data_IF_248257080242
#
_entry.id   IF_248257080242
#
_cell.length_a   1.000
_cell.length_b   1.000
_cell.length_c   1.000
_cell.angle_alpha   90.00
_cell.angle_beta   90.00
_cell.angle_gamma   90.00
#
_symmetry.space_group_name_H-M   'P 1'
#
loop_
_entity.id
_entity.type
_entity.pdbx_description
1 polymer ?
#
# COMPACT_ATOMS: atom_id res chain seq x y z
N UNK A 1 13.69 9.07 27.74
CA UNK A 1 14.26 8.90 26.83
C UNK A 1 12.72 8.39 26.07
N UNK A 2 12.17 9.23 25.47
CA UNK A 2 11.50 8.78 24.25
C UNK A 2 12.07 7.63 23.58
N UNK A 3 11.28 6.50 23.44
CA UNK A 3 11.33 5.63 22.23
C UNK A 3 10.81 6.07 20.86
N UNK A 4 11.80 6.91 20.12
CA UNK A 4 11.42 7.57 19.30
C UNK A 4 10.36 6.38 18.13
N UNK A 5 9.64 7.75 17.18
CA UNK A 5 8.34 7.22 16.54
C UNK A 5 9.13 5.83 15.18
N UNK A 6 8.16 5.29 14.94
CA UNK A 6 7.86 4.57 13.92
C UNK A 6 6.59 5.32 12.91
N UNK A 7 7.40 5.04 11.40
CA UNK A 7 6.36 5.88 10.53
C UNK A 7 6.19 4.45 9.33
N UNK A 8 4.73 4.52 8.72
CA UNK A 8 4.41 3.10 8.09
C UNK A 8 3.96 3.79 6.75
N UNK A 9 4.92 3.24 5.49
CA UNK A 9 4.52 3.17 3.98
C UNK A 9 3.17 2.51 4.17
N UNK A 10 2.14 3.35 3.66
CA UNK A 10 0.48 3.19 3.69
C UNK A 10 0.13 3.59 2.28
N UNK A 11 -0.71 2.80 2.04
CA UNK A 11 -1.71 2.95 0.66
C UNK A 11 -2.83 2.84 0.88
N UNK A 12 -3.19 1.58 2.02
CA UNK A 12 -4.53 0.73 2.35
C UNK A 12 -4.45 -0.64 1.42
N UNK A 13 -3.95 -0.80 0.86
CA UNK A 13 -3.44 -2.24 0.07
C UNK A 13 -3.29 -3.12 0.88
N UNK A 14 -3.27 -4.23 0.62
CA UNK A 14 -2.93 -5.82 1.37
C UNK A 14 -2.07 -5.48 2.27
N UNK A 15 -0.83 -5.20 1.68
CA UNK A 15 0.80 -5.65 1.98
C UNK A 15 0.97 -4.53 2.49
N UNK A 16 0.68 -2.99 2.34
CA UNK A 16 1.04 -1.87 3.39
C UNK A 16 0.23 -1.85 5.00
N UNK A 17 -1.14 -2.27 4.57
CA UNK A 17 -1.90 -2.83 5.82
C UNK A 17 -1.35 -4.11 6.26
N UNK A 18 -0.60 -5.16 6.01
CA UNK A 18 -0.02 -6.20 6.78
C UNK A 18 1.61 -5.65 7.46
N UNK A 19 2.15 -5.11 6.67
CA UNK A 19 3.06 -4.33 7.04
C UNK A 19 2.97 -3.46 8.56
N UNK A 20 1.93 -2.78 8.12
CA UNK A 20 1.44 -2.04 9.72
C UNK A 20 1.26 -2.84 10.67
N UNK A 21 -0.13 -3.73 10.26
CA UNK A 21 -0.48 -4.84 11.56
C UNK A 21 0.62 -5.01 11.99
N UNK A 22 1.17 -5.89 11.35
CA UNK A 22 2.82 -7.11 11.84
C UNK A 22 3.63 -6.07 12.79
N UNK A 23 3.53 -4.68 12.28
CA UNK A 23 3.96 -3.86 13.61
C UNK A 23 3.80 -3.46 14.17
N UNK A 24 2.52 -3.27 14.18
CA UNK A 24 1.69 -2.86 15.32
C UNK A 24 1.51 -4.44 16.87
N UNK A 25 1.58 -5.46 16.03
CA UNK A 25 1.45 -6.81 17.08
C UNK A 25 2.64 -6.94 17.85
N UNK A 26 3.99 -6.22 17.15
CA UNK A 26 5.28 -6.56 17.86
C UNK A 26 5.42 -5.19 18.53
N UNK A 27 4.54 -4.36 19.14
CA UNK A 27 4.38 -3.03 19.75
C UNK A 27 5.22 -2.19 19.11
N UNK A 28 5.89 -1.83 17.68
CA UNK A 28 6.30 -0.90 17.38
C UNK A 28 5.42 0.65 17.89
N UNK A 29 5.98 1.56 17.66
CA UNK A 29 5.47 2.93 18.50
C UNK A 29 4.95 4.02 17.02
N UNK A 30 3.78 2.90 16.29
CA UNK A 30 3.52 4.14 15.09
C UNK A 30 2.96 4.78 14.97
N UNK A 31 3.78 5.82 14.97
CA UNK A 31 2.71 7.63 14.93
C UNK A 31 2.27 8.11 13.95
N UNK A 32 2.92 7.87 13.20
CA UNK A 32 2.28 8.61 11.01
C UNK A 32 2.41 7.23 10.24
N UNK A 33 1.18 7.26 9.42
CA UNK A 33 1.10 6.72 8.23
C UNK A 33 1.85 7.39 7.40
N UNK A 34 2.25 7.31 6.40
CA UNK A 34 2.54 8.32 4.85
C UNK A 34 2.27 7.59 3.55
N UNK A 35 2.07 8.81 2.90
CA UNK A 35 0.83 7.84 1.56
C UNK A 35 1.66 9.37 0.42
N UNK A 36 2.71 8.52 -0.78
CA UNK A 36 2.95 9.53 -1.52
C UNK A 36 1.72 9.28 -2.52
N UNK A 37 1.03 10.39 -3.18
CA UNK A 37 0.63 10.52 -4.48
C UNK A 37 1.28 10.78 -5.29
N UNK A 38 1.00 9.60 -6.73
CA UNK A 38 1.54 9.67 -8.06
C UNK A 38 1.80 11.49 -8.45
N UNK A 39 2.73 11.76 -9.22
CA UNK A 39 2.55 13.05 -10.01
C UNK A 39 1.54 13.22 -11.51
N UNK A 40 0.47 14.11 -11.08
CA UNK A 40 -0.27 14.55 -12.23
C UNK A 40 -1.90 13.75 -11.89
N UNK A 41 -2.69 14.54 -12.12
CA UNK A 41 -3.89 14.38 -12.22
C UNK A 41 -4.29 12.91 -12.90
N UNK A 42 -3.64 11.72 -12.39
CA UNK A 42 -4.09 10.48 -13.17
C UNK A 42 -5.69 10.64 -13.49
N UNK A 43 -6.29 11.25 -14.33
CA UNK A 43 -7.49 11.72 -15.12
C UNK A 43 -8.52 10.29 -15.05
N UNK A 44 -8.23 9.39 -15.13
CA UNK A 44 -9.37 8.27 -15.04
C UNK A 44 -10.18 7.99 -13.79
N UNK A 45 -9.92 8.79 -12.75
CA UNK A 45 -10.60 7.92 -10.78
C UNK A 45 -11.24 9.27 -10.55
N UNK A 46 -12.57 9.31 -10.70
CA UNK A 46 -13.03 10.19 -10.54
C UNK A 46 -13.67 10.03 -8.47
N UNK A 47 -12.75 9.81 -7.52
CA UNK A 47 -12.47 9.65 -6.00
C UNK A 47 -10.89 9.48 -6.09
N UNK A 48 -10.24 10.42 -6.03
CA UNK A 48 -8.99 10.15 -5.80
C UNK A 48 -8.43 9.20 -4.41
N UNK A 49 -7.67 8.04 -5.06
CA UNK A 49 -7.34 6.70 -4.14
C UNK A 49 -6.66 7.24 -2.87
N UNK A 50 -6.26 8.35 -2.79
CA UNK A 50 -6.41 9.26 -1.71
C UNK A 50 -7.51 9.20 -0.89
N UNK A 51 -8.18 9.51 -0.72
CA UNK A 51 -9.36 9.10 0.23
C UNK A 51 -9.51 7.74 0.67
N UNK A 52 -9.63 7.17 -0.06
CA UNK A 52 -9.26 5.48 0.57
C UNK A 52 -8.40 4.95 1.56
N UNK A 53 -7.43 5.90 1.38
CA UNK A 53 -5.99 5.63 2.28
C UNK A 53 -6.38 6.72 3.64
N UNK A 54 -6.83 7.64 3.83
CA UNK A 54 -7.45 8.35 4.54
C UNK A 54 -8.35 7.96 5.17
N UNK A 55 -9.44 7.39 4.85
CA UNK A 55 -10.70 6.65 5.39
C UNK A 55 -10.22 5.26 6.10
N UNK A 56 -9.23 4.50 5.61
CA UNK A 56 -8.65 3.51 6.51
C UNK A 56 -7.36 4.21 7.72
N UNK A 57 -6.71 5.27 7.26
CA UNK A 57 -5.59 5.88 8.30
C UNK A 57 -7.02 6.29 9.54
N UNK A 58 -8.07 6.80 9.56
CA UNK A 58 -9.32 7.30 10.17
C UNK A 58 -9.62 6.44 11.21
N UNK A 59 -9.56 4.95 10.57
CA UNK A 59 -10.40 3.76 10.81
C UNK A 59 -9.39 3.15 12.30
N UNK A 60 -7.71 2.84 11.63
CA UNK A 60 -7.02 2.46 12.20
C UNK A 60 -6.77 3.74 13.30
N UNK A 61 -7.00 5.26 13.47
CA UNK A 61 -6.62 5.72 14.60
C UNK A 61 -5.00 6.34 15.07
N UNK A 62 -4.53 6.10 13.59
CA UNK A 62 -2.92 6.90 13.21
C UNK A 62 -3.24 7.85 11.84
N UNK A 63 -2.35 8.98 12.58
CA UNK A 63 -2.31 10.23 11.49
C UNK A 63 -1.41 9.73 10.31
N UNK A 64 -2.44 10.34 9.07
CA UNK A 64 -1.77 9.91 7.55
C UNK A 64 -1.49 11.47 7.22
N UNK A 65 0.05 11.28 6.93
CA UNK A 65 0.25 12.21 5.93
C UNK A 65 0.72 12.24 4.43
N UNK A 66 0.45 12.77 3.61
CA UNK A 66 0.10 12.96 2.42
C UNK A 66 1.05 13.66 1.76
N UNK A 67 1.97 13.18 0.75
CA UNK A 67 2.75 13.66 -0.11
C UNK A 67 2.36 14.03 -1.26
N UNK A 68 2.24 15.29 -1.86
CA UNK A 68 2.03 15.47 -2.92
C UNK A 68 3.42 15.76 -3.91
N UNK A 69 4.02 15.12 -4.91
CA UNK A 69 5.23 15.24 -5.75
C UNK A 69 5.37 16.61 -5.92
N UNK A 70 4.29 17.57 -6.62
CA UNK A 70 4.51 18.71 -6.93
C UNK A 70 4.54 19.86 -5.90
N UNK A 71 4.38 18.78 -4.19
CA UNK A 71 4.87 19.99 -3.32
C UNK A 71 6.81 20.24 -2.87
N UNK A 72 6.97 19.09 -3.89
CA UNK A 72 8.47 19.28 -3.87
C UNK A 72 8.97 19.29 -5.32
N UNK A 73 10.21 20.66 -5.68
CA UNK A 73 10.47 20.64 -6.99
C UNK A 73 10.94 19.65 -7.50
N UNK A 74 10.49 18.82 -8.14
CA UNK A 74 10.84 17.40 -8.78
C UNK A 74 11.17 18.12 -10.33
N UNK A 75 13.07 18.54 -10.20
CA UNK A 75 13.18 18.58 -11.92
C UNK A 75 12.82 17.37 -12.66
N UNK A 76 12.33 17.69 -13.78
CA UNK A 76 12.00 17.04 -14.97
C UNK A 76 13.00 16.04 -15.35
N UNK A 77 13.41 14.69 -14.87
CA UNK A 77 14.90 14.10 -15.26
C UNK A 77 14.60 13.04 -16.15
N UNK A 78 15.64 13.21 -17.27
CA UNK A 78 15.01 12.68 -18.97
C UNK A 78 15.48 11.15 -18.74
N UNK A 79 15.85 10.90 -17.39
CA UNK A 79 16.73 9.44 -17.85
C UNK A 79 16.17 8.39 -17.02
N UNK A 80 15.90 7.27 -17.55
CA UNK A 80 15.07 6.02 -16.73
C UNK A 80 15.52 5.57 -15.49
N UNK A 81 17.05 5.35 -15.25
CA UNK A 81 17.64 5.25 -13.72
C UNK A 81 17.55 6.10 -13.37
N UNK A 82 17.61 7.45 -13.19
CA UNK A 82 17.49 8.49 -12.10
C UNK A 82 16.06 9.14 -11.85
N UNK A 83 15.28 8.22 -12.74
CA UNK A 83 14.05 8.53 -11.97
C UNK A 83 13.09 7.77 -11.14
N UNK A 84 13.88 6.53 -10.89
CA UNK A 84 13.47 5.65 -9.82
C UNK A 84 13.96 6.60 -8.34
N UNK A 85 15.06 7.54 -8.47
CA UNK A 85 15.66 8.40 -7.56
C UNK A 85 14.29 9.31 -6.76
N UNK A 86 13.93 10.04 -8.47
CA UNK A 86 13.06 11.00 -8.13
C UNK A 86 11.67 10.77 -7.04
N UNK A 87 10.96 9.35 -7.12
CA UNK A 87 10.07 9.11 -7.25
C UNK A 87 10.22 9.06 -5.60
N UNK A 88 11.34 8.68 -4.57
CA UNK A 88 11.76 8.52 -3.36
C UNK A 88 12.01 10.02 -2.93
N UNK A 89 12.35 10.70 -3.60
CA UNK A 89 12.67 12.36 -3.15
C UNK A 89 11.84 12.80 -2.34
N UNK A 90 10.59 13.18 -2.43
CA UNK A 90 9.40 13.84 -2.06
C UNK A 90 9.17 12.42 -0.47
N UNK A 91 9.39 11.27 -0.63
CA UNK A 91 9.38 10.79 0.71
C UNK A 91 10.21 10.64 1.80
N UNK A 92 11.24 10.86 0.82
CA UNK A 92 12.72 10.86 1.83
C UNK A 92 12.34 12.58 2.51
N UNK A 93 12.05 13.45 2.26
CA UNK A 93 11.70 14.61 1.81
C UNK A 93 10.57 15.17 3.36
N UNK A 94 9.85 14.42 3.10
CA UNK A 94 8.63 13.86 3.89
C UNK A 94 9.01 13.61 5.14
N UNK A 95 9.71 12.28 4.92
CA UNK A 95 10.47 11.53 5.96
C UNK A 95 11.42 12.28 7.58
N UNK A 96 12.12 13.30 6.52
CA UNK A 96 12.85 14.17 7.28
C UNK A 96 11.96 15.22 7.87
N UNK A 97 11.19 15.81 7.40
CA UNK A 97 10.14 16.75 8.16
C UNK A 97 9.89 16.16 9.22
N UNK A 98 8.93 14.99 9.28
CA UNK A 98 9.11 14.30 10.11
C UNK A 98 9.78 13.50 11.36
N UNK A 99 10.92 13.46 11.05
CA UNK A 99 11.95 12.95 11.79
C UNK A 99 11.95 14.35 12.74
N UNK A 100 12.14 15.44 12.36
CA UNK A 100 12.42 17.01 13.02
C UNK A 100 10.83 17.14 14.10
N UNK A 101 9.90 16.79 13.54
CA UNK A 101 8.77 16.75 14.01
C UNK A 101 8.30 15.93 15.46
N UNK A 102 8.78 14.70 15.19
CA UNK A 102 8.56 13.56 16.26
C UNK A 102 9.27 13.75 17.27
N UNK A 103 8.43 13.94 18.23
CA UNK A 103 9.20 13.69 19.55
C UNK A 103 10.50 12.60 19.91
N UNK A 104 11.85 12.74 19.60
CA UNK A 104 12.83 11.41 19.40
C UNK A 104 13.12 11.07 18.19
N UNK A 105 12.70 11.81 16.76
CA UNK A 105 12.92 11.33 15.60
C UNK A 105 12.46 9.82 15.79
N UNK A 106 12.32 9.86 13.78
CA UNK A 106 12.14 8.35 13.54
C UNK A 106 13.24 7.66 13.61
N UNK A 107 12.76 6.46 14.35
CA UNK A 107 13.89 5.73 14.92
C UNK A 107 13.36 4.53 13.49
N UNK A 108 12.12 4.34 13.16
CA UNK A 108 11.75 3.12 12.04
C UNK A 108 10.65 3.37 11.54
N UNK A 109 11.29 2.45 10.07
CA UNK A 109 10.26 2.64 8.85
C UNK A 109 9.48 1.24 8.62
N UNK A 110 8.37 0.84 8.30
CA UNK A 110 7.19 0.01 7.84
C UNK A 110 7.40 -0.16 6.18
N UNK A 111 7.61 -1.45 5.58
CA UNK A 111 7.19 -1.27 4.02
C UNK A 111 6.40 -2.33 3.93
N UNK A 112 5.76 -2.51 2.87
CA UNK A 112 4.72 -3.30 2.34
C UNK A 112 5.37 -4.46 1.10
N UNK A 113 6.73 -4.49 1.04
CA UNK A 113 7.17 -4.80 -0.10
C UNK A 113 7.27 -6.67 -0.01
N UNK A 114 6.67 -7.14 -0.82
CA UNK A 114 7.34 -8.97 -1.13
C UNK A 114 8.48 -9.28 -1.79
N UNK A 115 8.29 -8.91 -3.20
CA UNK A 115 9.37 -9.57 -3.21
C UNK A 115 10.38 -8.45 -4.53
N UNK A 116 10.16 -7.25 -4.73
CA UNK A 116 11.43 -6.60 -5.50
C UNK A 116 12.09 -6.16 -4.80
N UNK A 117 13.13 -6.87 -4.49
CA UNK A 117 14.96 -6.26 -4.05
C UNK A 117 15.00 -5.16 -4.61
N UNK A 118 14.74 -4.25 -5.70
CA UNK A 118 14.80 -2.90 -6.22
C UNK A 118 14.01 -2.10 -5.16
N UNK A 119 12.65 -2.43 -5.22
CA UNK A 119 12.16 -1.68 -3.66
C UNK A 119 12.86 -1.32 -2.59
N UNK A 120 12.91 -2.89 -1.97
CA UNK A 120 13.34 -2.74 -0.66
C UNK A 120 14.88 -1.95 -0.38
N UNK A 121 15.24 -2.09 -1.48
CA UNK A 121 16.89 -1.83 -1.82
C UNK A 121 16.60 -0.56 -1.08
N UNK A 122 16.40 0.71 -2.08
CA UNK A 122 15.41 2.14 -1.80
C UNK A 122 15.05 2.43 -0.97
N UNK A 123 13.93 1.51 -0.38
CA UNK A 123 13.79 2.10 0.98
C UNK A 123 14.63 2.15 2.03
N UNK A 124 15.48 0.92 2.34
CA UNK A 124 16.85 0.36 3.12
C UNK A 124 17.54 1.49 3.22
N UNK A 125 18.19 2.32 1.60
CA UNK A 125 19.05 2.82 1.35
C UNK A 125 18.64 4.87 2.04
N UNK A 126 17.13 5.00 2.22
CA UNK A 126 16.58 6.09 2.94
C UNK A 126 16.73 5.87 4.05
N UNK A 127 15.94 4.96 4.18
CA UNK A 127 16.26 4.65 6.08
C UNK A 127 17.35 4.84 6.72
N UNK A 128 18.83 4.10 5.92
CA UNK A 128 19.73 4.31 6.52
C UNK A 128 19.98 5.87 6.63
N UNK A 129 19.85 7.28 5.87
CA UNK A 129 19.66 8.32 5.75
C UNK A 129 19.56 9.19 6.29
N UNK A 130 18.06 8.32 7.19
CA UNK A 130 17.62 8.48 8.63
C UNK A 130 18.01 8.36 9.70
N UNK A 131 19.03 7.45 9.77
CA UNK A 131 19.55 6.90 11.08
C UNK A 131 18.16 5.77 11.47
N UNK A 132 17.34 5.31 10.62
CA UNK A 132 15.82 4.69 11.22
C UNK A 132 16.40 3.12 10.66
N UNK A 133 15.16 2.04 11.25
CA UNK A 133 15.33 0.92 11.37
C UNK A 133 14.36 0.49 10.23
N UNK A 134 14.61 -0.14 9.08
CA UNK A 134 13.46 -1.16 8.24
C UNK A 134 12.48 -2.31 8.63
N UNK A 135 11.36 -2.20 8.47
CA UNK A 135 10.38 -3.65 8.95
C UNK A 135 9.65 -3.86 7.88
N UNK A 136 9.94 -4.78 7.04
CA UNK A 136 9.79 -4.98 5.74
C UNK A 136 8.71 -6.84 5.93
N UNK A 137 8.01 -6.99 6.51
CA UNK A 137 7.51 -8.32 7.30
C UNK A 137 7.32 -9.64 5.85
N UNK A 138 7.08 -8.48 4.64
CA UNK A 138 6.79 -9.56 3.54
C UNK A 138 7.83 -10.13 3.00
N UNK A 139 8.69 -9.45 2.76
CA UNK A 139 10.47 -9.87 2.26
C UNK A 139 10.70 -11.21 2.05
N UNK A 140 10.90 -11.83 1.34
CA UNK A 140 11.04 -12.94 0.70
C UNK A 140 10.24 -14.01 1.00
N UNK A 141 8.79 -13.99 1.68
CA UNK A 141 8.18 -14.82 2.94
C UNK A 141 7.65 -15.28 0.94
N UNK A 142 6.65 -16.54 1.38
CA UNK A 142 5.94 -17.08 -0.08
C UNK A 142 4.26 -16.19 -0.10
N UNK A 143 4.14 -16.00 -1.36
CA UNK A 143 3.00 -15.14 -1.82
C UNK A 143 1.84 -15.84 -0.95
N UNK A 144 1.63 -17.33 -1.43
CA UNK A 144 0.56 -18.18 -0.65
C UNK A 144 0.21 -18.30 0.78
N UNK A 145 1.40 -18.95 1.54
CA UNK A 145 1.25 -18.52 2.69
C UNK A 145 0.94 -17.24 3.19
N UNK A 146 1.37 -16.21 3.10
CA UNK A 146 1.38 -14.44 3.03
C UNK A 146 -0.12 -14.27 3.13
N UNK A 147 -0.55 -14.68 2.12
CA UNK A 147 -2.43 -14.76 1.87
C UNK A 147 -3.09 -15.42 2.77
N UNK A 148 -2.66 -16.80 3.07
CA UNK A 148 -3.28 -17.36 4.08
C UNK A 148 -3.25 -16.60 5.52
N UNK A 149 -2.25 -16.48 5.82
CA UNK A 149 -1.71 -15.41 6.67
C UNK A 149 -2.71 -14.13 7.01
N UNK A 150 -2.70 -13.29 6.10
CA UNK A 150 -4.08 -12.47 6.46
C UNK A 150 -5.56 -12.82 6.29
N UNK A 151 -5.77 -13.73 6.05
CA UNK A 151 -7.02 -14.12 5.98
C UNK A 151 -7.09 -14.80 7.25
N UNK A 152 -6.24 -15.64 8.08
CA UNK A 152 -6.54 -16.40 9.45
C UNK A 152 -5.88 -15.15 10.02
N UNK A 153 -5.71 -13.82 9.93
CA UNK A 153 -5.17 -12.84 11.16
C UNK A 153 -6.88 -12.08 11.09
N UNK A 154 -8.24 -12.26 9.86
CA UNK A 154 -9.23 -11.95 9.48
C UNK A 154 -9.25 -10.51 9.05
N UNK A 155 -8.18 -10.12 7.96
CA UNK A 155 -8.23 -9.34 6.72
C UNK A 155 -9.77 -9.57 6.08
N UNK A 156 -10.27 -7.94 5.54
CA UNK A 156 -10.65 -8.19 4.53
C UNK A 156 -10.82 -7.31 3.58
N UNK A 157 -10.05 -8.26 2.18
CA UNK A 157 -9.34 -7.21 1.25
C UNK A 157 -10.39 -7.74 -0.18
N UNK A 158 -10.54 -6.46 -1.00
CA UNK A 158 -11.10 -5.76 -2.09
C UNK A 158 -10.17 -5.53 -2.48
N UNK A 159 -10.95 -6.67 -3.86
CA UNK A 159 -10.04 -5.93 -5.24
C UNK A 159 -10.60 -4.99 -5.85
N UNK A 160 -9.76 -3.88 -6.05
CA UNK A 160 -10.15 -2.69 -6.81
C UNK A 160 -9.68 -2.34 -7.91
N UNK A 161 -8.98 -2.93 -8.86
CA UNK A 161 -8.24 -2.92 -10.08
C UNK A 161 -7.94 -4.03 -10.37
N UNK A 162 -7.78 -4.40 -11.31
CA UNK A 162 -7.31 -5.44 -12.94
C UNK A 162 -6.49 -4.90 -13.66
N UNK A 163 -5.23 -5.12 -14.03
CA UNK A 163 -4.64 -4.99 -15.44
C UNK A 163 -3.76 -6.25 -16.18
N UNK A 164 -3.92 -7.03 -15.87
CA UNK A 164 -3.23 -8.85 -16.65
C UNK A 164 -4.03 -9.56 -17.10
N UNK A 165 -3.39 -10.21 -18.21
CA UNK A 165 -4.15 -11.13 -18.73
C UNK A 165 -4.52 -12.37 -18.15
N UNK A 166 -5.50 -12.86 -18.18
CA UNK A 166 -6.08 -13.85 -16.74
C UNK A 166 -7.41 -13.61 -16.17
N UNK A 167 -6.85 -11.90 -15.77
CA UNK A 167 -8.26 -11.67 -14.88
C UNK A 167 -8.96 -10.48 -15.71
N UNK A 168 -10.08 -11.26 -15.52
CA UNK A 168 -11.50 -10.35 -16.05
C UNK A 168 -12.62 -9.52 -15.57
N UNK A 169 -13.48 -8.84 -15.68
CA UNK A 169 -14.68 -7.60 -15.00
C UNK A 169 -14.59 -8.74 -13.55
N UNK A 170 -15.17 -9.80 -13.91
CA UNK A 170 -15.39 -10.31 -12.19
C UNK A 170 -14.83 -10.72 -11.43
N UNK A 171 -13.31 -9.95 -11.25
CA UNK A 171 -12.33 -9.89 -10.36
C UNK A 171 -12.88 -8.56 -9.45
N UNK A 172 -13.11 -7.60 -10.19
CA UNK A 172 -13.36 -6.09 -9.73
C UNK A 172 -14.49 -6.08 -8.54
N UNK A 173 -14.00 -5.47 -7.71
CA UNK A 173 -15.32 -5.94 -5.80
C UNK A 173 -15.32 -6.83 -5.17
N UNK A 174 -14.59 -8.15 -5.75
CA UNK A 174 -13.63 -9.38 -5.40
C UNK A 174 -13.48 -9.48 -3.94
N UNK A 175 -13.90 -10.12 -3.07
CA UNK A 175 -13.51 -10.39 -1.70
C UNK A 175 -12.33 -11.38 -2.15
N UNK A 176 -10.98 -10.97 -1.96
CA UNK A 176 -9.93 -11.98 -1.71
C UNK A 176 -9.88 -12.95 -0.93
N UNK A 177 -10.36 -13.96 -0.37
CA UNK A 177 -10.87 -15.14 0.05
C UNK A 177 -10.50 -16.59 -0.52
N UNK A 178 -10.55 -17.90 0.78
CA UNK A 178 -10.05 -18.81 -0.01
C UNK A 178 -9.82 -19.01 -1.42
N UNK A 179 -11.19 -19.14 -1.57
CA UNK A 179 -11.44 -19.55 -3.14
C UNK A 179 -11.05 -18.54 -4.23
N UNK A 180 -11.24 -16.94 -3.94
CA UNK A 180 -10.32 -16.31 -4.54
C UNK A 180 -8.37 -16.25 -5.04
N UNK A 181 -8.35 -16.92 -3.94
CA UNK A 181 -6.85 -17.59 -3.90
C UNK A 181 -6.47 -19.31 -4.61
N UNK A 182 -7.27 -19.68 -4.23
CA UNK A 182 -7.71 -21.06 -5.40
C UNK A 182 -7.28 -20.28 -6.78
N UNK A 183 -8.28 -19.95 -6.77
CA UNK A 183 -8.61 -19.35 -8.37
C UNK A 183 -7.27 -18.54 -9.19
N UNK A 184 -6.56 -17.71 -8.44
CA UNK A 184 -5.30 -16.53 -8.53
C UNK A 184 -4.14 -17.97 -8.46
N UNK A 185 -4.33 -19.04 -8.06
CA UNK A 185 -2.89 -20.04 -8.11
C UNK A 185 -3.46 -21.07 -9.76
N UNK A 186 -4.63 -21.32 -9.70
CA UNK A 186 -4.74 -21.58 -11.25
C UNK A 186 -4.25 -20.66 -12.16
N UNK A 187 -4.79 -19.05 -12.12
CA UNK A 187 -4.40 -18.29 -12.86
C UNK A 187 -2.27 -18.29 -13.28
N UNK A 188 -2.21 -18.40 -11.75
CA UNK A 188 -1.08 -18.17 -11.69
C UNK A 188 -0.04 -19.24 -12.69
N UNK A 189 -0.65 -20.76 -12.90
CA UNK A 189 -0.28 -21.56 -13.57
C UNK A 189 -0.59 -22.00 -14.89
N UNK A 190 -1.73 -21.11 -15.47
CA UNK A 190 -1.94 -20.87 -16.47
C UNK A 190 -0.93 -19.75 -17.63
N UNK A 191 -1.52 -18.40 -16.53
CA UNK A 191 -1.08 -17.37 -17.24
C UNK A 191 0.42 -16.43 -16.90
N UNK A 192 0.95 -17.02 -15.58
CA UNK A 192 1.46 -16.37 -14.52
C UNK A 192 1.31 -15.30 -14.10
N UNK A 193 -0.16 -15.10 -13.55
CA UNK A 193 -0.70 -14.04 -12.75
C UNK A 193 -0.29 -14.03 -11.29
N UNK A 194 0.50 -12.88 -10.88
CA UNK A 194 1.29 -13.17 -9.40
C UNK A 194 -0.23 -13.34 -8.28
N UNK A 195 0.09 -14.52 -7.45
CA UNK A 195 -1.12 -14.83 -6.57
C UNK A 195 -1.41 -13.31 -5.70
N UNK A 196 -0.40 -12.70 -5.51
CA UNK A 196 -0.65 -11.28 -4.74
C UNK A 196 -0.22 -9.65 -5.64
N UNK A 197 -0.33 -9.96 -6.83
CA UNK A 197 -0.16 -9.13 -7.34
C UNK A 197 0.68 -8.33 -7.85
N UNK A 198 1.71 -8.52 -6.75
CA UNK A 198 3.05 -8.08 -6.81
C UNK A 198 3.87 -7.16 -8.19
N UNK A 199 3.52 -7.59 -9.60
CA UNK A 199 3.50 -7.32 -11.03
C UNK A 199 2.64 -5.92 -11.07
N UNK A 200 1.73 -5.66 -10.47
CA UNK A 200 0.83 -4.35 -10.71
C UNK A 200 -0.88 -5.47 -10.73
N UNK A 201 -0.82 -6.17 -10.95
CA UNK A 201 -1.80 -7.03 -11.97
C UNK A 201 -2.99 -6.93 -11.81
N UNK A 202 -2.82 -6.36 -10.00
CA UNK A 202 -4.26 -6.05 -9.78
C UNK A 202 -3.71 -5.30 -8.34
N UNK A 203 -4.75 -4.33 -8.21
CA UNK A 203 -4.86 -3.29 -6.58
C UNK A 203 -6.04 -3.93 -5.74
N UNK A 204 -5.67 -3.84 -4.41
CA UNK A 204 -6.45 -4.23 -3.59
C UNK A 204 -6.80 -2.57 -2.47
N UNK A 205 -7.85 -2.85 -1.54
CA UNK A 205 -8.11 -2.19 -0.50
C UNK A 205 -8.42 -3.49 0.52
N UNK A 206 -7.55 -3.02 1.82
CA UNK A 206 -8.45 -3.77 3.41
C UNK A 206 -9.75 -2.83 3.44
N UNK A 207 -10.62 -4.08 3.38
CA UNK A 207 -12.41 -2.78 4.04
C UNK A 207 -12.02 -2.63 5.38
N UNK A 208 -11.61 -4.11 5.69
CA UNK A 208 -11.77 -4.45 7.38
C UNK A 208 -10.26 -5.44 8.00
N UNK A 209 -10.49 -5.70 8.95
CA UNK A 209 -9.21 -6.01 9.84
C UNK A 209 -9.02 -5.77 10.97
N UNK A 210 -8.31 -6.65 11.97
CA UNK A 210 -7.90 -6.62 13.41
C UNK A 210 -7.11 -5.54 14.19
N UNK A 211 -6.54 -4.04 13.17
CA UNK A 211 -5.76 -3.44 12.96
C UNK A 211 -7.05 -1.85 13.06
N UNK A 212 -8.02 -2.37 12.52
CA UNK A 212 -8.90 -1.16 11.86
C UNK A 212 -10.14 -0.85 13.03
N UNK A 213 -10.88 0.22 13.30
CA UNK A 213 -11.44 0.18 14.51
C UNK A 213 -13.37 0.00 13.58
N UNK A 214 -13.32 0.54 12.66
CA UNK A 214 -14.15 0.56 11.74
C UNK A 214 -14.18 0.22 10.18
N UNK A 215 -15.14 -0.81 9.64
CA UNK A 215 -14.45 -1.37 8.52
C UNK A 215 -14.87 -0.24 7.71
N UNK A 216 -15.02 -0.28 6.56
CA UNK A 216 -14.70 0.50 5.16
C UNK A 216 -15.52 0.29 4.48
N UNK A 217 -17.03 0.65 3.96
CA UNK A 217 -18.07 0.30 2.63
C UNK A 217 -17.85 1.45 1.83
N UNK A 218 -18.22 0.54 0.66
CA UNK A 218 -17.74 1.31 -0.59
C UNK A 218 -19.28 1.37 -1.49
N UNK A 219 -19.30 2.51 -1.85
CA UNK A 219 -20.61 2.40 -3.10
C UNK A 219 -19.56 2.47 -4.64
N UNK A 220 -19.90 1.86 -5.59
CA UNK A 220 -18.92 1.95 -6.58
C UNK A 220 -19.54 1.51 -8.28
N UNK A 221 -19.34 1.86 -9.27
CA UNK A 221 -19.34 1.04 -10.57
C UNK A 221 -18.38 0.45 -10.88
N UNK A 222 -18.12 -0.30 -11.73
CA UNK A 222 -17.09 -1.11 -12.64
C UNK A 222 -17.14 -0.37 -14.11
N UNK A 223 -15.97 0.14 -14.27
CA UNK A 223 -15.19 0.71 -15.64
C UNK A 223 -14.17 -0.33 -16.09
N UNK A 224 -14.77 -0.65 -17.35
CA UNK A 224 -14.03 -2.19 -18.14
C UNK A 224 -13.65 -1.77 -19.41
N UNK A 225 -12.60 -1.93 -19.84
CA UNK A 225 -12.24 -1.54 -21.46
C UNK A 225 -12.12 -2.53 -22.65
N UNK A 226 -11.73 -4.08 -21.51
CA UNK A 226 -12.01 -4.47 -22.62
C UNK A 226 -11.08 -6.11 -22.05
N UNK A 227 -9.44 -5.06 -21.47
CA UNK A 227 -8.48 -5.81 -20.85
C UNK A 227 -8.07 -5.81 -19.65
N UNK A 228 -8.24 -4.36 -19.18
CA UNK A 228 -8.34 -3.50 -17.64
C UNK A 228 -9.17 -3.14 -16.81
N UNK A 229 -9.43 -3.07 -15.88
CA UNK A 229 -10.51 -2.18 -15.40
C UNK A 229 -10.23 -2.13 -13.68
N UNK A 230 -11.24 -1.43 -13.44
CA UNK A 230 -10.97 -1.10 -12.47
C UNK A 230 -12.56 -0.40 -11.36
N UNK A 231 -12.46 -0.51 -9.70
CA UNK A 231 -13.85 0.15 -9.32
C UNK A 231 -13.97 1.80 -9.22
N UNK A 232 -14.99 2.47 -10.42
CA UNK A 232 -15.16 4.12 -9.98
C UNK A 232 -15.90 4.03 -8.72
N UNK A 233 -15.21 4.16 -7.55
CA UNK A 233 -15.87 4.63 -6.31
C UNK A 233 -16.51 5.72 -6.61
N UNK A 234 -18.38 5.81 -6.37
CA UNK A 234 -19.10 7.08 -6.02
C UNK A 234 -19.19 7.26 -4.78
N UNK A 235 -18.72 6.45 -3.50
CA UNK A 235 -19.01 7.23 -2.22
C UNK A 235 -17.77 5.99 -1.22
N UNK A 236 -17.79 6.47 -0.33
CA UNK A 236 -16.81 5.65 0.72
C UNK A 236 -17.14 6.08 2.03
N UNK A 237 -17.54 5.35 2.71
CA UNK A 237 -17.52 5.54 4.55
C UNK A 237 -17.34 4.73 5.70
N UNK A 238 -16.80 5.04 6.70
CA UNK A 238 -16.61 4.17 8.20
C UNK A 238 -18.04 3.98 7.98
N UNK A 239 -18.36 2.26 8.94
CA UNK A 239 -19.42 2.29 9.33
C UNK A 239 -19.64 1.50 10.79
#
# INVERSE_FOLDING_TARGET
MTDGAWVSLFSGGKDSSWALYRALERGHPLERLVTVHPDGDSYMYHVPATRLARLAAESIGIPLVEVEPADFEAEDVSDSGEQGNAELEPLEAALRELDDELDGGITGVTAGAVESEYQTTRIESMAERLEANVFAPLWQENPRDLADAMLDAGFEIQIIRVAAYGLDESWLGRTLDADALDELESLNDEYGVHILGEGGEFETLVTDGPHMDRRIELAYETEWDGSRGTLKIEDAWLA
#
